data_IF_490023412429
#
_entry.id   IF_490023412429
#
_cell.length_a   1.000
_cell.length_b   1.000
_cell.length_c   1.000
_cell.angle_alpha   90.00
_cell.angle_beta   90.00
_cell.angle_gamma   90.00
#
_symmetry.space_group_name_H-M   'P 1'
#
loop_
_entity.id
_entity.type
_entity.pdbx_description
1 polymer ?
#
# COMPACT_ATOMS: atom_id res chain seq x y z
N UNK A 1 39.15 25.50 -39.23
CA UNK A 1 38.70 24.32 -38.23
C UNK A 1 38.30 24.74 -37.18
N UNK A 2 36.32 23.99 -37.36
CA UNK A 2 36.14 24.00 -36.31
C UNK A 2 36.10 22.45 -35.47
N UNK A 3 36.24 23.02 -33.80
CA UNK A 3 36.07 21.97 -33.07
C UNK A 3 35.06 22.19 -32.09
N UNK A 4 34.07 21.25 -31.87
CA UNK A 4 32.86 21.44 -31.42
C UNK A 4 32.78 22.27 -29.97
N UNK A 5 32.18 22.80 -29.67
CA UNK A 5 31.47 23.36 -28.28
C UNK A 5 30.70 22.48 -27.59
N UNK A 6 31.23 21.16 -26.57
CA UNK A 6 30.13 20.64 -25.93
C UNK A 6 28.98 21.12 -25.65
N UNK A 7 28.10 19.91 -25.88
CA UNK A 7 26.99 19.50 -24.76
C UNK A 7 27.24 19.63 -23.19
N UNK A 8 26.15 20.73 -23.15
CA UNK A 8 25.76 20.58 -21.61
C UNK A 8 24.15 20.24 -21.93
N UNK A 9 24.58 18.91 -21.67
CA UNK A 9 23.47 18.12 -21.01
C UNK A 9 23.03 18.64 -20.12
N UNK A 10 21.63 19.46 -19.82
CA UNK A 10 20.49 19.76 -18.43
C UNK A 10 20.17 18.18 -17.95
N UNK A 11 21.13 17.28 -17.37
CA UNK A 11 19.98 16.34 -16.57
C UNK A 11 19.32 17.00 -15.56
N UNK A 12 18.23 17.12 -16.03
CA UNK A 12 16.82 17.47 -14.97
C UNK A 12 17.10 15.41 -14.49
N UNK A 13 17.44 16.01 -13.00
CA UNK A 13 17.12 14.84 -12.37
C UNK A 13 15.11 14.91 -12.36
N UNK A 14 14.42 13.99 -12.81
CA UNK A 14 13.32 14.02 -12.64
C UNK A 14 12.80 12.58 -11.65
N UNK A 15 13.12 13.35 -9.97
CA UNK A 15 13.03 12.76 -8.87
C UNK A 15 11.46 13.30 -8.72
N UNK A 16 10.71 13.37 -9.58
CA UNK A 16 9.33 13.83 -9.57
C UNK A 16 8.66 12.66 -8.92
N UNK A 17 7.82 12.51 -7.93
CA UNK A 17 6.59 11.77 -7.76
C UNK A 17 5.43 11.05 -8.82
N UNK A 18 5.26 10.21 -9.04
CA UNK A 18 4.06 10.27 -10.07
C UNK A 18 3.09 10.86 -9.42
N UNK A 19 1.94 11.64 -10.37
CA UNK A 19 0.83 12.39 -9.64
C UNK A 19 -0.31 11.16 -9.83
N UNK A 20 -0.34 10.44 -10.77
CA UNK A 20 -1.11 9.39 -10.97
C UNK A 20 -1.13 7.76 -10.93
N UNK A 21 -1.51 7.00 -10.34
CA UNK A 21 -0.97 5.26 -9.62
C UNK A 21 -2.45 4.77 -10.22
N UNK A 22 -1.99 4.21 -10.91
CA UNK A 22 -2.91 3.10 -11.23
C UNK A 22 -2.44 1.43 -10.44
N UNK A 23 -3.49 1.36 -9.11
CA UNK A 23 -2.98 0.03 -8.86
C UNK A 23 -3.74 -1.31 -9.24
N UNK A 24 -3.04 -2.38 -10.03
CA UNK A 24 -3.99 -3.38 -10.06
C UNK A 24 -3.67 -4.65 -9.49
N UNK A 25 -4.97 -4.63 -8.97
CA UNK A 25 -5.13 -6.23 -7.75
C UNK A 25 -6.50 -6.13 -7.21
N UNK A 26 -6.54 -7.37 -6.95
CA UNK A 26 -7.85 -7.56 -6.42
C UNK A 26 -8.08 -7.20 -4.53
N UNK A 27 -8.93 -7.32 -4.04
CA UNK A 27 -9.10 -6.96 -2.47
C UNK A 27 -8.08 -6.42 -1.37
N UNK A 28 -6.92 -6.38 -2.12
CA UNK A 28 -5.63 -5.97 -0.88
C UNK A 28 -6.79 -4.58 -0.68
N UNK A 29 -6.71 -4.58 0.99
CA UNK A 29 -7.01 -3.56 1.54
C UNK A 29 -5.91 -2.60 1.46
N UNK A 30 -6.12 -0.81 2.08
CA UNK A 30 -5.49 -0.02 1.90
C UNK A 30 -3.75 -0.60 2.63
N UNK A 31 -2.21 -0.44 1.53
CA UNK A 31 -1.19 -0.49 1.96
C UNK A 31 -1.19 -2.31 0.97
N UNK A 32 -1.05 -2.38 0.17
CA UNK A 32 -0.30 -3.51 -1.14
C UNK A 32 0.90 -2.46 -1.32
N UNK A 33 2.02 -3.80 -1.69
CA UNK A 33 3.41 -2.80 -1.78
C UNK A 33 3.37 -1.92 -2.89
N UNK A 34 2.05 -1.42 -3.47
CA UNK A 34 2.09 -0.82 -4.62
C UNK A 34 1.33 0.95 -3.87
N UNK A 35 0.65 0.65 -2.66
CA UNK A 35 0.45 2.13 -2.29
C UNK A 35 1.86 3.00 -1.89
N UNK A 36 1.67 4.33 -1.89
CA UNK A 36 2.51 5.55 -1.58
C UNK A 36 2.96 5.24 -0.28
N UNK A 37 4.35 5.70 0.02
CA UNK A 37 4.44 6.22 1.55
C UNK A 37 4.08 7.61 2.51
N UNK A 38 3.22 7.49 2.98
CA UNK A 38 2.37 8.30 3.68
C UNK A 38 2.65 9.06 5.07
N UNK A 39 2.80 9.95 5.31
CA UNK A 39 3.07 10.68 6.72
C UNK A 39 1.45 11.13 6.88
N UNK A 40 1.30 10.22 7.63
CA UNK A 40 -0.45 10.48 8.02
C UNK A 40 -0.55 11.40 8.43
N UNK A 41 0.00 12.21 9.57
CA UNK A 41 -0.36 13.56 10.18
C UNK A 41 -0.04 15.03 9.35
N UNK A 42 0.87 14.60 8.13
CA UNK A 42 0.96 15.83 7.04
C UNK A 42 0.22 15.69 5.78
N UNK A 43 -0.43 14.64 5.91
CA UNK A 43 -1.47 14.39 4.43
C UNK A 43 -2.84 14.42 4.72
N UNK A 44 -3.68 15.36 3.74
CA UNK A 44 -4.87 14.56 3.82
C UNK A 44 -5.71 13.82 2.80
N UNK A 45 -6.41 12.56 3.17
CA UNK A 45 -6.92 11.49 2.52
C UNK A 45 -8.34 11.65 2.01
N UNK A 46 -8.28 11.56 0.98
CA UNK A 46 -9.92 11.27 0.08
C UNK A 46 -9.89 10.23 -0.25
N UNK A 47 -11.03 9.67 0.67
CA UNK A 47 -11.24 7.88 -0.34
C UNK A 47 -12.85 7.92 -0.48
N UNK A 48 -12.44 7.46 -2.22
CA UNK A 48 -14.17 7.62 -3.08
C UNK A 48 -14.38 5.70 -2.65
N UNK A 49 -15.58 4.94 -1.52
CA UNK A 49 -16.05 3.93 -1.66
C UNK A 49 -16.98 3.56 -2.23
N UNK A 50 -17.60 2.99 -3.06
CA UNK A 50 -18.90 2.03 -3.52
C UNK A 50 -19.17 0.97 -2.99
N UNK A 51 -18.39 0.03 -2.33
CA UNK A 51 -18.65 -1.28 -1.75
C UNK A 51 -18.38 -1.45 -0.14
N UNK A 52 -17.66 -0.17 -0.05
CA UNK A 52 -17.11 -0.99 1.18
C UNK A 52 -17.62 -0.21 2.45
N UNK A 53 -18.25 -0.53 3.84
CA UNK A 53 -18.59 0.41 4.66
C UNK A 53 -17.01 1.57 4.83
N UNK A 54 -17.99 2.50 5.42
CA UNK A 54 -17.07 3.55 6.59
C UNK A 54 -16.03 3.35 7.51
N UNK A 55 -16.49 2.23 8.45
CA UNK A 55 -15.73 1.56 9.16
C UNK A 55 -14.79 0.60 8.72
N UNK A 56 -14.97 -0.16 7.74
CA UNK A 56 -14.15 -1.09 6.74
C UNK A 56 -12.59 -0.09 6.46
N UNK A 57 -13.18 0.85 5.74
CA UNK A 57 -12.06 1.92 5.15
C UNK A 57 -11.29 2.37 6.34
N UNK A 58 -11.65 2.76 7.56
CA UNK A 58 -10.84 3.52 8.68
C UNK A 58 -10.38 2.79 9.32
N UNK A 59 -10.71 0.80 9.28
CA UNK A 59 -10.22 0.68 10.31
C UNK A 59 -8.69 -0.27 9.51
N UNK A 60 -8.94 -0.68 8.22
CA UNK A 60 -8.14 -1.17 7.10
C UNK A 60 -6.98 0.28 6.76
N UNK A 61 -7.14 1.38 6.84
CA UNK A 61 -6.29 2.96 6.99
C UNK A 61 -5.29 2.23 8.37
N UNK A 62 -5.83 2.31 9.28
CA UNK A 62 -5.24 2.27 10.54
C UNK A 62 -4.40 1.08 11.04
N UNK A 63 -4.72 0.14 10.38
CA UNK A 63 -3.81 -0.96 10.03
C UNK A 63 -2.99 -0.97 9.43
N UNK A 64 -3.30 0.10 8.53
CA UNK A 64 -1.71 0.08 7.44
C UNK A 64 -0.84 1.49 8.00
N UNK A 65 -1.37 2.35 8.08
CA UNK A 65 -0.78 3.26 8.46
C UNK A 65 -0.27 4.06 10.21
N UNK A 66 -1.24 3.14 10.87
CA UNK A 66 -1.34 3.27 12.81
C UNK A 66 -1.87 4.31 12.95
N UNK A 67 -1.93 5.24 12.24
CA UNK A 67 -2.40 6.85 12.54
C UNK A 67 -3.77 7.29 11.44
N UNK A 68 -4.61 8.02 11.67
CA UNK A 68 -5.70 9.01 11.16
C UNK A 68 -4.85 9.82 10.22
N UNK A 69 -5.32 10.09 9.04
CA UNK A 69 -4.57 11.02 8.58
C UNK A 69 -5.36 12.58 8.96
N UNK A 70 -4.65 13.48 8.78
CA UNK A 70 -4.81 15.04 9.19
C UNK A 70 -5.98 15.16 9.10
N UNK A 71 -6.64 14.75 7.76
CA UNK A 71 -7.56 15.27 7.31
C UNK A 71 -8.38 13.89 6.53
N UNK A 72 -9.09 13.45 7.13
CA UNK A 72 -10.15 12.12 6.11
C UNK A 72 -11.31 12.59 6.01
N UNK A 73 -11.33 12.65 4.46
CA UNK A 73 -12.82 12.72 3.49
C UNK A 73 -12.87 11.23 3.40
N UNK A 74 -14.28 10.97 3.08
CA UNK A 74 -14.92 9.57 2.78
C UNK A 74 -15.93 10.14 1.83
N UNK A 75 -15.95 9.26 0.34
CA UNK A 75 -17.11 9.38 -0.55
C UNK A 75 -17.74 7.95 -0.51
N UNK A 76 -19.12 7.89 -0.02
CA UNK A 76 -19.00 6.76 0.17
C UNK A 76 -21.32 6.18 -0.62
N UNK A 77 -21.71 5.18 -1.17
CA UNK A 77 -22.78 5.50 -1.35
C UNK A 77 -23.73 4.47 -0.66
N UNK A 78 -23.29 4.29 0.98
CA UNK A 78 -24.33 3.77 1.70
C UNK A 78 -25.53 4.42 2.17
N UNK A 79 -26.61 4.74 1.98
CA UNK A 79 -27.79 5.38 2.67
C UNK A 79 -26.93 5.89 4.24
N UNK A 80 -27.09 7.10 4.58
CA UNK A 80 -27.22 7.92 6.07
C UNK A 80 -28.51 8.08 6.15
N UNK A 81 -28.74 7.56 7.40
CA UNK A 81 -29.81 7.37 8.66
C UNK A 81 -30.13 8.87 8.35
N UNK A 82 -31.67 9.31 7.95
CA UNK A 82 -32.38 10.56 7.67
C UNK A 82 -31.66 11.87 7.79
N UNK A 83 -30.45 12.50 8.28
CA UNK A 83 -30.35 13.85 8.64
C UNK A 83 -29.67 13.98 7.59
N UNK A 84 -29.59 13.22 6.31
CA UNK A 84 -28.91 14.02 4.87
C UNK A 84 -30.02 14.45 3.85
N UNK A 85 -31.81 14.59 4.68
CA UNK A 85 -32.65 14.92 3.56
C UNK A 85 -32.64 16.54 4.02
N UNK A 86 -32.12 17.02 4.30
CA UNK A 86 -32.04 18.66 4.58
C UNK A 86 -31.80 19.24 3.46
N UNK A 87 -30.27 18.53 3.29
CA UNK A 87 -29.26 18.98 2.38
C UNK A 87 -29.33 18.98 0.90
N UNK A 88 -30.13 17.90 0.45
CA UNK A 88 -30.83 17.96 -1.07
C UNK A 88 -31.38 18.78 -1.75
N UNK A 89 -31.46 20.08 -1.27
CA UNK A 89 -32.21 21.31 -2.14
C UNK A 89 -30.99 22.22 -2.55
N UNK A 90 -29.56 21.73 -2.57
CA UNK A 90 -28.77 22.98 -2.57
C UNK A 90 -28.09 22.17 -3.55
N UNK A 91 -28.18 21.26 -4.37
CA UNK A 91 -27.65 20.34 -5.52
C UNK A 91 -25.97 20.15 -5.14
N UNK A 92 -25.42 20.87 -4.51
CA UNK A 92 -23.90 20.22 -4.25
C UNK A 92 -24.01 18.77 -2.83
N UNK A 93 -23.27 18.15 -3.29
CA UNK A 93 -23.12 16.79 -2.32
C UNK A 93 -22.68 17.64 -0.88
N UNK A 94 -23.63 16.39 -0.31
CA UNK A 94 -23.69 16.82 1.37
C UNK A 94 -22.41 16.49 1.98
N UNK A 95 -21.97 17.22 2.58
CA UNK A 95 -20.31 17.16 3.58
C UNK A 95 -20.98 17.03 5.35
N UNK A 96 -20.53 15.78 6.08
CA UNK A 96 -20.72 15.62 7.11
C UNK A 96 -20.04 15.60 8.25
N UNK A 97 -19.05 16.17 9.07
CA UNK A 97 -18.18 15.88 9.84
C UNK A 97 -18.84 15.12 11.28
N UNK A 98 -17.74 14.03 11.14
CA UNK A 98 -18.25 13.05 12.39
C UNK A 98 -17.47 14.19 13.49
N UNK A 99 -18.91 13.60 14.47
CA UNK A 99 -18.72 14.53 16.04
C UNK A 99 -17.09 13.91 16.70
N UNK A 100 -16.10 14.79 17.25
CA UNK A 100 -14.97 14.08 17.58
C UNK A 100 -13.55 13.46 17.19
N UNK A 101 -14.25 13.25 15.73
CA UNK A 101 -12.79 13.25 14.55
C UNK A 101 -12.12 13.86 13.30
N UNK A 102 -11.36 13.45 12.61
CA UNK A 102 -10.86 14.46 11.52
C UNK A 102 -11.78 13.97 10.33
N UNK A 103 -12.78 12.95 10.64
CA UNK A 103 -13.30 12.38 9.45
C UNK A 103 -14.48 13.34 8.93
N UNK A 104 -14.82 13.63 7.83
CA UNK A 104 -15.73 13.89 6.76
C UNK A 104 -16.33 13.12 5.85
N UNK A 105 -17.52 12.90 6.13
CA UNK A 105 -18.79 11.87 4.86
C UNK A 105 -19.04 12.61 3.86
N UNK A 106 -19.59 11.72 2.74
CA UNK A 106 -20.18 12.69 1.51
C UNK A 106 -21.23 11.34 1.73
N UNK A 107 -22.16 11.34 1.18
CA UNK A 107 -22.68 10.26 0.56
C UNK A 107 -23.30 10.26 -0.47
N UNK A 108 -23.19 9.34 -1.65
CA UNK A 108 -23.74 9.38 -3.16
C UNK A 108 -24.82 8.53 -2.96
N UNK A 109 -25.92 8.70 -3.88
CA UNK A 109 -27.30 7.67 -4.12
C UNK A 109 -27.14 7.15 -5.82
N UNK A 110 -26.07 7.73 -6.46
CA UNK A 110 -25.74 6.66 -7.72
C UNK A 110 -24.65 6.85 -8.19
N UNK A 111 -24.35 5.96 -8.75
CA UNK A 111 -22.49 5.42 -8.73
C UNK A 111 -22.46 6.00 -10.57
N UNK A 112 -23.44 5.99 -11.34
CA UNK A 112 -23.53 6.66 -12.64
C UNK A 112 -23.28 8.28 -12.61
N UNK A 113 -23.44 8.57 -11.62
CA UNK A 113 -23.13 10.03 -11.35
C UNK A 113 -22.21 10.83 -11.29
N UNK A 114 -20.87 10.56 -12.28
CA UNK A 114 -19.65 10.95 -12.32
C UNK A 114 -19.68 12.36 -12.05
N UNK A 115 -20.65 13.35 -12.70
CA UNK A 115 -20.69 14.55 -12.83
C UNK A 115 -20.42 15.35 -10.82
N UNK A 116 -21.86 14.31 -10.41
CA UNK A 116 -21.53 14.70 -8.96
C UNK A 116 -20.73 13.91 -7.72
N UNK A 117 -20.00 12.90 -8.40
CA UNK A 117 -18.94 12.77 -7.66
C UNK A 117 -17.52 14.05 -7.83
N UNK A 118 -17.32 13.91 -9.73
CA UNK A 118 -16.44 15.34 -9.38
C UNK A 118 -16.44 16.38 -8.88
N UNK A 119 -17.86 16.82 -8.88
CA UNK A 119 -18.05 17.78 -7.93
C UNK A 119 -17.97 17.62 -6.28
N UNK A 120 -17.85 16.66 -6.21
CA UNK A 120 -17.62 16.37 -4.34
C UNK A 120 -16.21 16.05 -4.06
N UNK A 121 -15.30 15.80 -4.95
CA UNK A 121 -14.04 15.45 -4.84
C UNK A 121 -13.62 16.89 -4.96
N UNK A 122 -13.45 18.14 -6.16
CA UNK A 122 -12.69 19.03 -6.45
C UNK A 122 -13.55 20.19 -4.91
N UNK A 123 -14.47 19.74 -4.88
CA UNK A 123 -15.15 20.50 -3.50
C UNK A 123 -13.82 20.30 -1.66
N UNK A 124 -13.59 18.97 -1.74
CA UNK A 124 -12.08 18.73 -1.36
C UNK A 124 -10.85 18.93 -1.09
N UNK A 125 -10.41 19.11 -2.57
CA UNK A 125 -9.58 19.47 -2.78
C UNK A 125 -8.99 21.09 -2.96
N UNK A 126 -10.14 21.88 -3.56
CA UNK A 126 -10.17 23.07 -3.11
C UNK A 126 -10.54 23.65 -1.29
N UNK A 127 -11.01 22.84 -0.79
CA UNK A 127 -10.91 23.48 0.68
C UNK A 127 -9.27 22.68 1.35
N UNK A 128 -8.78 22.05 0.81
CA UNK A 128 -7.52 21.53 1.37
C UNK A 128 -6.27 22.20 0.79
N UNK A 129 -6.57 22.77 -0.78
CA UNK A 129 -5.54 23.55 -1.57
C UNK A 129 -4.49 24.79 -0.67
N UNK A 130 -5.47 25.04 -0.08
CA UNK A 130 -4.67 26.40 0.95
C UNK A 130 -3.60 26.03 2.42
N UNK A 131 -3.80 24.48 2.67
CA UNK A 131 -3.39 23.36 3.50
C UNK A 131 -1.92 23.27 3.55
N UNK A 132 -0.83 23.78 4.33
CA UNK A 132 0.67 23.28 3.49
C UNK A 132 0.77 21.67 4.44
N UNK A 133 -0.25 21.04 3.85
CA UNK A 133 -0.36 19.39 3.99
C UNK A 133 -0.53 18.28 2.57
N UNK A 134 0.32 17.67 2.39
CA UNK A 134 0.12 16.69 0.63
C UNK A 134 -1.57 16.15 0.95
N UNK A 135 -1.92 15.87 -0.25
CA UNK A 135 -3.17 15.51 -0.79
C UNK A 135 -3.40 14.33 -1.71
N UNK A 136 -3.92 13.45 -1.07
CA UNK A 136 -4.16 11.86 -1.80
C UNK A 136 -5.66 12.11 -2.09
N UNK A 137 -6.32 11.79 -3.42
CA UNK A 137 -7.22 11.02 -3.84
C UNK A 137 -7.19 9.85 -4.07
N UNK A 138 -7.85 8.56 -2.73
CA UNK A 138 -8.01 7.08 -3.50
C UNK A 138 -9.14 6.75 -3.65
N UNK A 139 -9.28 6.36 -4.84
CA UNK A 139 -10.13 5.42 -5.69
C UNK A 139 -10.49 4.15 -5.62
N UNK A 140 -11.20 3.45 -4.26
CA UNK A 140 -10.90 2.47 -3.77
C UNK A 140 -11.90 1.00 -4.90
N UNK A 141 -12.34 1.26 -6.12
CA UNK A 141 -12.50 0.22 -7.07
C UNK A 141 -12.63 0.86 -7.89
N UNK A 142 -12.75 0.93 -8.97
CA UNK A 142 -12.81 0.84 -10.65
C UNK A 142 -14.35 0.81 -11.05
N UNK A 143 -14.27 -1.15 -10.45
CA UNK A 143 -15.24 -1.79 -11.71
C UNK A 143 -16.25 -1.41 -11.20
N UNK A 144 -17.12 -0.44 -10.10
CA UNK A 144 -18.18 -0.42 -9.94
C UNK A 144 -18.95 0.82 -10.92
N UNK A 145 -17.77 2.06 -11.03
CA UNK A 145 -17.92 2.90 -12.08
C UNK A 145 -17.98 2.57 -13.33
N UNK A 146 -17.18 1.43 -13.82
CA UNK A 146 -16.97 0.56 -14.77
C UNK A 146 -18.74 0.03 -15.73
N UNK A 147 -19.17 -0.70 -14.46
CA UNK A 147 -20.54 -1.39 -14.40
C UNK A 147 -21.55 -0.38 -15.08
N UNK A 148 -21.35 0.66 -14.01
CA UNK A 148 -23.10 1.64 -13.89
C UNK A 148 -22.73 2.56 -15.07
N UNK A 149 -21.34 3.08 -15.09
CA UNK A 149 -21.76 4.47 -16.48
C UNK A 149 -20.36 3.81 -18.08
N UNK A 150 -20.64 2.48 -17.54
CA UNK A 150 -19.40 2.24 -19.04
C UNK A 150 -17.82 2.55 -18.86
N UNK A 151 -16.85 2.08 -20.03
CA UNK A 151 -15.54 2.31 -20.08
C UNK A 151 -15.00 3.78 -19.61
N UNK A 152 -15.78 3.93 -21.44
CA UNK A 152 -15.84 5.59 -21.88
C UNK A 152 -15.79 6.30 -21.01
N UNK A 153 -16.95 6.52 -20.62
CA UNK A 153 -17.36 7.87 -19.13
C UNK A 153 -16.95 7.31 -18.22
N UNK A 154 -15.99 6.89 -17.97
CA UNK A 154 -15.18 6.57 -16.58
C UNK A 154 -14.18 6.91 -17.12
N UNK A 155 -13.41 6.53 -18.51
CA UNK A 155 -12.37 6.96 -18.49
C UNK A 155 -12.20 8.60 -18.53
N UNK A 156 -13.04 9.02 -19.46
CA UNK A 156 -13.63 10.68 -19.16
C UNK A 156 -13.74 11.30 -17.65
N UNK A 157 -14.13 10.28 -17.07
CA UNK A 157 -14.03 11.06 -15.38
C UNK A 157 -12.96 11.28 -14.91
N UNK A 158 -12.17 9.70 -14.94
CA UNK A 158 -10.50 9.90 -14.61
C UNK A 158 -9.65 10.68 -15.37
N UNK A 159 -10.00 11.02 -16.04
CA UNK A 159 -8.96 12.05 -17.31
C UNK A 159 -9.08 13.07 -16.61
N UNK A 160 -10.11 13.89 -16.25
CA UNK A 160 -10.77 15.22 -15.64
C UNK A 160 -10.17 15.28 -14.11
N UNK A 161 -10.19 13.87 -13.41
CA UNK A 161 -9.91 14.01 -11.94
C UNK A 161 -8.34 13.95 -11.90
N UNK A 162 -7.66 13.47 -12.78
CA UNK A 162 -6.48 13.31 -12.64
C UNK A 162 -5.73 15.07 -13.26
N UNK A 163 -6.34 15.43 -14.13
CA UNK A 163 -5.74 16.88 -14.46
C UNK A 163 -6.42 17.70 -13.43
N UNK A 164 -7.38 17.54 -12.89
CA UNK A 164 -8.10 18.29 -11.42
C UNK A 164 -7.55 18.49 -10.63
N UNK A 165 -6.57 17.32 -9.96
CA UNK A 165 -5.61 16.93 -8.74
C UNK A 165 -4.04 17.21 -9.39
N UNK A 166 -3.49 17.45 -10.31
CA UNK A 166 -2.57 17.67 -11.00
C UNK A 166 -2.30 18.92 -10.83
N UNK A 167 -3.25 20.11 -11.11
CA UNK A 167 -3.71 21.90 -10.97
C UNK A 167 -3.52 21.61 -9.58
N UNK A 168 -3.91 21.11 -8.27
CA UNK A 168 -4.11 21.49 -7.18
C UNK A 168 -3.08 20.88 -6.08
N UNK A 169 -1.98 20.50 -6.88
CA UNK A 169 -0.88 19.40 -5.97
C UNK A 169 -1.06 18.50 -5.61
N UNK A 170 -2.43 17.44 -5.84
CA UNK A 170 -2.75 16.32 -5.29
C UNK A 170 -2.16 15.30 -5.92
N UNK A 171 -2.08 14.00 -5.17
CA UNK A 171 -1.84 12.78 -5.67
C UNK A 171 -2.87 11.88 -5.85
N UNK A 172 -3.15 10.97 -7.11
CA UNK A 172 -4.27 10.31 -7.42
C UNK A 172 -3.91 8.70 -7.29
N UNK A 173 -4.31 7.84 -6.77
CA UNK A 173 -4.46 6.47 -6.78
C UNK A 173 -6.18 6.21 -6.97
N UNK A 174 -5.79 5.04 -8.00
CA UNK A 174 -7.07 4.24 -8.22
C UNK A 174 -6.25 3.09 -8.38
N UNK A 175 -7.53 1.93 -8.04
CA UNK A 175 -7.37 0.44 -7.57
C UNK A 175 -8.37 0.08 -9.04
N UNK A 176 -7.79 -1.22 -9.56
CA UNK A 176 -8.69 -1.73 -10.30
C UNK A 176 -8.31 -3.34 -10.34
N UNK A 177 -9.07 -3.99 -10.14
CA UNK A 177 -9.50 -5.17 -10.15
C UNK A 177 -9.47 -6.10 -11.77
N UNK A 178 -8.27 -6.91 -11.86
CA UNK A 178 -8.52 -6.96 -13.69
C UNK A 178 -9.06 -8.26 -13.99
N UNK A 179 -9.53 -9.06 -12.96
CA UNK A 179 -10.21 -10.26 -12.85
C UNK A 179 -11.82 -10.00 -13.23
N UNK A 180 -12.04 -8.44 -12.53
CA UNK A 180 -13.48 -8.01 -12.80
C UNK A 180 -13.87 -7.31 -14.17
N UNK A 181 -12.99 -7.19 -14.98
CA UNK A 181 -13.05 -6.55 -16.46
C UNK A 181 -11.98 -7.68 -17.81
N UNK A 182 -12.31 -6.96 -18.72
CA UNK A 182 -11.41 -8.08 -20.22
C UNK A 182 -10.19 -6.89 -19.80
N UNK A 183 -8.99 -7.81 -20.39
CA UNK A 183 -7.69 -6.60 -21.07
C UNK A 183 -8.05 -6.11 -21.52
N UNK A 184 -8.73 -5.37 -22.47
CA UNK A 184 -9.56 -4.65 -23.37
C UNK A 184 -9.70 -3.63 -22.45
N UNK A 185 -10.50 -3.66 -21.46
CA UNK A 185 -11.03 -2.61 -20.51
C UNK A 185 -9.51 -2.04 -19.85
N UNK A 186 -8.98 -3.11 -19.27
CA UNK A 186 -7.71 -2.52 -18.15
C UNK A 186 -7.19 -1.77 -18.96
N UNK A 187 -6.72 -1.84 -20.22
CA UNK A 187 -5.58 -1.31 -20.92
C UNK A 187 -5.96 -0.33 -21.19
N UNK A 188 -7.52 0.33 -21.29
CA UNK A 188 -7.73 1.56 -21.73
C UNK A 188 -7.93 2.58 -21.05
N UNK A 189 -7.75 1.89 -19.92
CA UNK A 189 -7.54 2.97 -18.33
C UNK A 189 -5.92 3.84 -18.25
N UNK A 190 -5.09 2.58 -18.16
CA UNK A 190 -3.66 2.79 -18.02
C UNK A 190 -2.65 3.87 -18.91
N UNK A 191 -3.10 4.54 -19.44
CA UNK A 191 -2.73 5.40 -20.43
C UNK A 191 -2.64 6.65 -19.39
N UNK A 192 -3.62 6.71 -19.04
CA UNK A 192 -4.50 7.94 -17.81
C UNK A 192 -3.42 8.19 -16.42
N UNK A 193 -2.57 7.13 -16.26
CA UNK A 193 -2.00 7.23 -15.47
C UNK A 193 -0.41 7.39 -15.58
N UNK A 194 0.41 7.23 -15.17
CA UNK A 194 1.80 8.04 -14.53
C UNK A 194 2.53 6.62 -14.44
N UNK A 195 2.27 5.90 -13.59
CA UNK A 195 2.72 4.58 -12.90
C UNK A 195 1.76 3.46 -12.69
N UNK A 196 1.43 2.46 -13.49
CA UNK A 196 0.85 1.34 -13.37
C UNK A 196 1.72 0.36 -12.53
N UNK A 197 0.98 0.11 -11.21
CA UNK A 197 1.67 -1.13 -10.81
C UNK A 197 0.78 -2.15 -10.08
N UNK A 198 1.56 -3.27 -10.14
CA UNK A 198 0.36 -4.60 -10.74
C UNK A 198 0.82 -5.40 -9.65
N UNK A 199 -0.01 -5.51 -8.33
CA UNK A 199 -0.26 -6.21 -7.38
C UNK A 199 -0.74 -7.61 -7.49
N UNK A 200 -1.50 -7.89 -8.94
CA UNK A 200 -1.12 -8.84 -8.99
C UNK A 200 -0.20 -9.77 -9.58
N UNK A 201 0.59 -9.36 -10.49
CA UNK A 201 1.92 -10.26 -10.50
C UNK A 201 3.29 -9.95 -9.63
N UNK A 202 2.88 -8.92 -8.86
CA UNK A 202 3.31 -8.75 -7.17
C UNK A 202 2.42 -9.34 -6.83
N UNK A 203 2.54 -11.22 -6.47
CA UNK A 203 2.16 -12.06 -5.70
C UNK A 203 2.48 -10.89 -4.40
N UNK A 204 2.08 -10.35 -3.98
CA UNK A 204 2.09 -9.75 -2.32
C UNK A 204 2.01 -11.17 -1.73
N UNK A 205 3.38 -11.49 -1.13
CA UNK A 205 3.14 -12.46 -0.03
C UNK A 205 1.52 -12.45 0.87
N UNK A 206 0.51 -13.38 0.55
CA UNK A 206 -0.36 -13.36 1.25
C UNK A 206 -0.50 -13.30 2.89
N UNK A 207 -1.16 -12.12 3.68
CA UNK A 207 -0.40 -11.60 4.69
C UNK A 207 -0.96 -12.51 5.60
N UNK A 208 -1.82 -13.61 5.50
CA UNK A 208 -2.13 -14.59 6.35
C UNK A 208 -1.20 -15.87 5.76
N UNK A 209 -0.08 -16.10 4.85
CA UNK A 209 0.80 -17.09 5.17
C UNK A 209 2.20 -16.26 5.32
N UNK A 210 2.55 -14.99 4.83
CA UNK A 210 3.74 -14.30 5.99
C UNK A 210 3.35 -14.36 7.86
N UNK A 211 2.22 -14.00 8.15
CA UNK A 211 1.64 -14.25 9.21
C UNK A 211 2.24 -15.31 10.09
N UNK A 212 1.87 -16.63 9.14
CA UNK A 212 2.24 -18.08 9.71
C UNK A 212 3.65 -18.13 9.42
N UNK A 213 4.24 -17.71 8.60
CA UNK A 213 5.37 -17.65 8.51
C UNK A 213 6.61 -17.32 9.66
N UNK A 214 5.99 -15.73 9.72
CA UNK A 214 6.40 -15.33 10.74
C UNK A 214 6.20 -14.99 12.28
N UNK A 215 5.35 -16.42 12.72
CA UNK A 215 4.76 -16.43 14.06
C UNK A 215 5.92 -17.39 14.82
N UNK A 216 6.60 -17.98 13.78
CA UNK A 216 8.07 -18.42 15.15
C UNK A 216 9.10 -17.24 15.10
N UNK A 217 9.30 -17.21 16.08
CA UNK A 217 10.24 -16.52 17.03
C UNK A 217 11.98 -16.78 16.33
N UNK A 218 12.69 -17.89 16.08
CA UNK A 218 13.48 -18.10 15.46
C UNK A 218 13.15 -17.41 13.68
N UNK A 219 12.02 -17.81 13.16
CA UNK A 219 12.04 -17.21 11.83
C UNK A 219 12.58 -16.25 11.66
N UNK A 220 11.66 -15.27 12.50
CA UNK A 220 12.03 -13.31 12.73
C UNK A 220 13.03 -13.15 13.30
N UNK A 221 14.28 -13.82 14.23
CA UNK A 221 15.03 -13.77 14.44
C UNK A 221 16.55 -13.89 13.39
N UNK A 222 16.43 -14.92 12.19
CA UNK A 222 17.33 -15.03 11.43
C UNK A 222 16.54 -13.25 10.22
N UNK A 223 15.08 -13.69 9.96
CA UNK A 223 15.25 -11.89 9.26
C UNK A 223 15.62 -10.93 9.46
N UNK A 224 15.48 -10.69 11.23
CA UNK A 224 16.40 -9.55 11.64
C UNK A 224 17.64 -9.47 11.63
N UNK A 225 18.14 -10.41 11.48
CA UNK A 225 20.06 -10.69 11.26
C UNK A 225 20.70 -10.45 9.96
N UNK A 226 19.18 -11.12 9.02
CA UNK A 226 19.89 -10.52 7.69
C UNK A 226 19.71 -9.26 6.92
N UNK A 227 18.43 -8.25 7.73
CA UNK A 227 18.07 -7.34 7.40
C UNK A 227 19.40 -6.10 7.52
N UNK A 228 19.84 -6.76 9.54
CA UNK A 228 21.30 -5.85 9.16
C UNK A 228 22.62 -6.00 8.63
N UNK A 229 22.68 -7.33 7.71
CA UNK A 229 24.12 -7.90 7.04
C UNK A 229 24.12 -8.41 5.75
N UNK A 230 22.91 -8.50 4.93
CA UNK A 230 22.13 -9.19 3.92
C UNK A 230 22.45 -10.55 3.69
N UNK A 231 23.43 -10.78 4.31
CA UNK A 231 23.76 -12.10 4.14
C UNK A 231 25.13 -12.80 4.93
N UNK A 232 25.13 -13.59 5.89
CA UNK A 232 25.61 -14.72 6.46
C UNK A 232 25.68 -16.05 6.16
N UNK A 233 26.72 -16.63 6.72
CA UNK A 233 27.16 -18.48 7.01
C UNK A 233 25.93 -19.10 7.95
N UNK A 234 25.31 -20.12 7.79
CA UNK A 234 24.31 -20.91 8.95
C UNK A 234 25.11 -21.22 9.91
N UNK A 235 26.77 -21.64 9.69
CA UNK A 235 27.28 -21.52 11.59
C UNK A 235 26.84 -20.40 12.00
N UNK A 236 27.72 -19.13 11.81
CA UNK A 236 27.74 -18.02 12.41
C UNK A 236 26.05 -17.59 12.71
N UNK A 237 25.08 -18.11 11.62
CA UNK A 237 23.67 -17.49 12.38
C UNK A 237 23.19 -18.32 13.16
N UNK A 238 23.53 -19.94 13.48
CA UNK A 238 23.18 -20.60 14.65
C UNK A 238 24.06 -20.42 16.28
N UNK A 239 25.12 -20.22 16.34
CA UNK A 239 26.04 -19.46 16.96
C UNK A 239 24.75 -17.89 17.66
N UNK A 240 24.53 -17.81 16.48
CA UNK A 240 23.77 -15.69 16.83
C UNK A 240 22.29 -16.19 17.98
N UNK A 241 22.02 -17.36 17.02
CA UNK A 241 20.49 -17.91 17.90
C UNK A 241 20.81 -18.80 19.10
N UNK A 242 21.63 -19.50 19.10
CA UNK A 242 22.31 -20.25 20.11
C UNK A 242 22.29 -19.13 21.81
N UNK A 243 23.00 -17.68 21.45
CA UNK A 243 23.28 -17.04 22.35
C UNK A 243 22.18 -16.49 22.86
N UNK A 244 21.12 -15.68 21.69
CA UNK A 244 20.04 -15.30 21.84
C UNK A 244 18.63 -16.02 22.74
N UNK A 245 18.73 -17.37 22.30
CA UNK A 245 18.08 -18.50 23.12
C UNK A 245 17.82 -18.66 24.62
N UNK A 246 19.78 -18.38 24.81
CA UNK A 246 19.93 -19.14 26.32
C UNK A 246 20.15 -17.99 27.28
N UNK A 247 20.13 -16.52 26.37
CA UNK A 247 20.52 -15.30 27.29
C UNK A 247 22.30 -15.42 27.74
N UNK A 248 22.95 -16.00 26.50
CA UNK A 248 24.42 -16.12 26.58
C UNK A 248 25.45 -15.87 25.59
N UNK A 249 26.42 -15.13 26.18
CA UNK A 249 27.71 -14.82 25.03
C UNK A 249 28.27 -16.17 24.53
N UNK A 250 28.38 -17.35 25.47
CA UNK A 250 29.10 -18.20 25.50
C UNK A 250 27.95 -19.31 25.07
N UNK A 251 27.17 -20.18 24.25
CA UNK A 251 26.44 -21.23 24.39
C UNK A 251 27.50 -22.27 24.46
N UNK A 252 26.89 -23.75 24.87
CA UNK A 252 27.33 -24.70 24.78
C UNK A 252 27.25 -25.33 23.57
N UNK A 253 28.59 -26.45 23.24
CA UNK A 253 27.88 -27.59 21.78
C UNK A 253 26.88 -27.76 21.41
N UNK A 254 26.24 -28.14 22.77
CA UNK A 254 24.73 -28.79 22.79
C UNK A 254 23.77 -28.12 22.11
N UNK A 255 23.74 -26.63 22.93
CA UNK A 255 22.93 -25.64 22.60
C UNK A 255 23.17 -25.24 21.22
N UNK A 256 24.29 -24.89 20.95
CA UNK A 256 25.23 -24.23 19.10
C UNK A 256 24.08 -25.95 18.04
N UNK A 257 24.32 -26.93 18.56
CA UNK A 257 24.38 -28.11 18.01
C UNK A 257 22.92 -28.27 17.45
N UNK A 258 22.02 -27.69 18.99
CA UNK A 258 20.18 -27.85 18.37
C UNK A 258 20.03 -26.38 17.69
N UNK A 259 20.79 -25.49 17.92
CA UNK A 259 20.24 -23.94 16.97
C UNK A 259 20.53 -24.42 15.55
N UNK A 260 21.76 -24.60 15.32
CA UNK A 260 22.31 -24.82 13.78
C UNK A 260 21.09 -26.19 13.50
N UNK A 261 21.46 -27.16 13.91
CA UNK A 261 19.88 -28.31 13.01
C UNK A 261 18.59 -28.22 13.22
N UNK A 262 17.96 -27.01 13.98
CA UNK A 262 16.82 -26.01 13.68
C UNK A 262 16.81 -25.66 12.20
N UNK A 263 17.99 -24.91 12.46
CA UNK A 263 17.88 -23.64 11.36
C UNK A 263 18.35 -24.50 10.08
N UNK A 264 19.01 -25.39 10.24
CA UNK A 264 19.55 -26.19 8.38
C UNK A 264 17.90 -27.05 8.08
N UNK A 265 17.17 -27.44 9.16
CA UNK A 265 16.70 -28.60 8.50
C UNK A 265 14.92 -28.05 9.04
N UNK A 266 14.50 -26.80 9.53
CA UNK A 266 13.71 -26.35 9.64
C UNK A 266 13.46 -24.74 8.81
N UNK A 267 13.69 -24.18 9.76
CA UNK A 267 13.20 -22.63 9.75
C UNK A 267 14.32 -21.67 8.36
N UNK A 268 15.54 -21.85 7.84
CA UNK A 268 16.05 -21.67 6.70
C UNK A 268 15.03 -22.34 5.41
N UNK A 269 14.75 -23.34 5.46
CA UNK A 269 14.69 -24.43 4.12
C UNK A 269 12.63 -23.64 3.99
N UNK A 270 12.38 -23.43 5.18
CA UNK A 270 10.57 -23.04 5.41
C UNK A 270 10.44 -21.23 4.66
N UNK A 271 11.53 -20.28 5.43
CA UNK A 271 12.06 -19.09 4.68
C UNK A 271 12.50 -19.12 3.38
N UNK A 272 12.87 -20.32 2.73
CA UNK A 272 13.91 -20.14 1.18
C UNK A 272 12.19 -20.96 0.62
N UNK A 273 11.90 -21.55 1.03
CA UNK A 273 10.15 -22.23 0.38
C UNK A 273 9.29 -20.92 -0.03
N UNK A 274 9.00 -20.01 1.17
CA UNK A 274 8.58 -18.69 0.65
C UNK A 274 9.24 -17.81 0.41
N UNK A 275 10.24 -18.12 -0.20
CA UNK A 275 11.24 -16.81 -0.95
C UNK A 275 11.55 -15.59 -0.18
N UNK A 276 11.69 -15.42 1.49
CA UNK A 276 12.11 -14.76 1.92
C UNK A 276 13.27 -14.86 2.42
N UNK A 277 14.18 -16.07 2.19
CA UNK A 277 15.86 -16.29 2.04
C UNK A 277 15.69 -16.76 0.91
N UNK A 278 17.29 -16.59 0.51
CA UNK A 278 18.33 -17.88 -0.39
C UNK A 278 18.93 -18.31 0.11
N UNK A 279 19.22 -19.84 0.38
CA UNK A 279 20.14 -21.11 0.65
C UNK A 279 20.73 -21.50 -0.26
N UNK A 280 22.07 -20.89 -0.11
CA UNK A 280 23.08 -21.58 -0.86
C UNK A 280 23.53 -23.35 -0.16
N UNK A 281 23.34 -24.21 -0.27
CA UNK A 281 23.65 -25.24 0.47
C UNK A 281 25.21 -25.76 0.05
N UNK A 282 26.07 -25.40 -1.23
CA UNK A 282 27.33 -25.75 -1.26
C UNK A 282 28.38 -24.62 -0.48
N UNK A 283 27.61 -23.39 -0.06
CA UNK A 283 28.73 -22.55 0.51
C UNK A 283 28.20 -22.53 1.76
N UNK A 284 26.77 -22.91 2.39
CA UNK A 284 26.20 -22.70 3.93
C UNK A 284 25.68 -21.34 3.86
N UNK A 285 25.49 -20.81 3.06
CA UNK A 285 25.30 -19.58 2.83
C UNK A 285 23.59 -18.96 2.87
N UNK A 286 22.98 -18.47 3.88
CA UNK A 286 22.12 -17.72 4.14
C UNK A 286 21.84 -15.93 3.47
N UNK A 287 21.33 -15.79 2.43
CA UNK A 287 21.01 -14.21 2.23
C UNK A 287 19.90 -14.04 2.45
N UNK A 288 18.89 -12.87 2.50
CA UNK A 288 18.07 -12.09 1.55
C UNK A 288 17.50 -12.39 0.30
N UNK A 289 16.09 -13.03 -0.19
CA UNK A 289 16.00 -13.03 -1.46
C UNK A 289 15.73 -11.79 -2.30
N UNK A 290 16.23 -11.78 -3.87
CA UNK A 290 15.08 -10.65 -3.85
C UNK A 290 13.68 -10.96 -4.77
N UNK A 291 12.94 -11.30 -3.52
CA UNK A 291 12.12 -11.54 -3.66
C UNK A 291 10.81 -10.51 -3.82
N UNK A 292 9.32 -10.99 -3.66
CA UNK A 292 7.95 -10.34 -4.02
C UNK A 292 8.07 -9.73 -2.58
N UNK A 293 9.23 -9.03 -2.10
CA UNK A 293 8.88 -8.58 -0.49
C UNK A 293 9.43 -7.00 -0.05
N UNK A 294 8.91 -6.33 0.22
CA UNK A 294 9.76 -5.11 0.77
C UNK A 294 10.32 -5.38 1.94
N UNK A 295 11.66 -4.67 2.66
CA UNK A 295 12.44 -4.82 3.80
C UNK A 295 11.55 -4.19 4.49
N UNK A 296 10.53 -3.01 3.98
CA UNK A 296 9.71 -1.89 5.33
C UNK A 296 8.44 -3.05 5.66
N UNK A 297 8.17 -3.82 4.47
CA UNK A 297 7.39 -4.47 5.14
C UNK A 297 7.88 -5.99 6.14
N UNK A 298 9.00 -6.42 5.98
CA UNK A 298 9.38 -7.10 6.78
C UNK A 298 9.80 -6.85 8.23
N UNK A 299 10.12 -5.47 8.29
CA UNK A 299 10.54 -4.74 9.55
C UNK A 299 9.19 -4.00 10.33
N UNK A 300 8.18 -4.02 9.66
CA UNK A 300 6.96 -3.55 10.60
C UNK A 300 6.09 -5.11 10.97
N UNK A 301 5.95 -6.06 10.24
CA UNK A 301 5.79 -7.34 10.46
C UNK A 301 6.63 -7.93 11.77
N UNK A 302 7.91 -7.70 11.78
CA UNK A 302 8.94 -7.97 13.00
C UNK A 302 8.90 -6.92 14.05
N UNK A 303 8.48 -6.07 14.10
CA UNK A 303 8.34 -5.03 15.14
C UNK A 303 7.07 -5.21 16.19
N UNK A 304 5.79 -5.98 15.28
CA UNK A 304 4.48 -6.50 16.15
C UNK A 304 4.69 -7.74 16.90
N UNK A 305 3.87 -7.54 18.11
CA UNK A 305 4.37 -8.38 19.09
C UNK A 305 3.55 -9.83 18.61
N UNK A 306 4.74 -11.05 18.73
CA UNK A 306 3.94 -12.56 18.40
C UNK A 306 2.59 -12.85 19.16
N UNK A 307 1.11 -13.11 18.59
CA UNK A 307 0.30 -13.57 19.49
C UNK A 307 0.94 -14.86 20.69
N UNK A 308 1.80 -15.10 20.63
CA UNK A 308 2.46 -16.29 21.20
C UNK A 308 3.17 -15.86 22.28
N UNK A 309 3.95 -14.58 22.91
CA UNK A 309 3.62 -14.05 23.95
C UNK A 309 2.64 -14.51 25.58
#
# INVERSE_FOLDING_TARGET
MGGPNSDESSGKSSDSRPTATLLLGGDAAFGSDASPDLSPERTNVLVVSVARSVQAVVEDWREYVGALPAAFGLITYAEFDRSASASASTGRPPRQPLPGSNITLTSMADPSDLRRLGTAVTLYLDDWADTDRETLVYVDALAPFVDASGPESTFQFLHLLVQSADQLDADVVVRFDPSTADDRTVNTFRPLFDEVVDATTTAAFDADELRAVLGNNRRRFVLRVLLDTSSIELERLATRLARWENDTDEPTDAEYDRAYTALASIHVPRLAEVGLVAFDRPTERVRLADGNWSTERLERYLTTPSDDD
#
